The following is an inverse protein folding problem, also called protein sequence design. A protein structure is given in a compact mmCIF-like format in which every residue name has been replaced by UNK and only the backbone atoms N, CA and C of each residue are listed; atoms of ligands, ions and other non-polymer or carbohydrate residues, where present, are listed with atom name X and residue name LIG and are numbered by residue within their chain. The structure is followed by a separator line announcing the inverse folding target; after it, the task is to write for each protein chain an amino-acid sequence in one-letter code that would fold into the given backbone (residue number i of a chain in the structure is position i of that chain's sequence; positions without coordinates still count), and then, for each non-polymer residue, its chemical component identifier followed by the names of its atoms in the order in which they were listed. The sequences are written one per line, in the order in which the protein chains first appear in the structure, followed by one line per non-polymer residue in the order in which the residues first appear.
data_IF_126615954492
#
_entry.id   IF_126615954492
#
_cell.length_a   1.000
_cell.length_b   1.000
_cell.length_c   1.000
_cell.angle_alpha   90.00
_cell.angle_beta   90.00
_cell.angle_gamma   90.00
#
_symmetry.space_group_name_H-M   'P 1'
#
loop_
_entity.id
_entity.type
_entity.pdbx_description
1 polymer ?
#
# COMPACT_ATOMS: atom_id res chain seq x y z
N UNK A 1 14.67 23.77 17.11
CA UNK A 1 15.16 23.30 16.00
C UNK A 1 16.70 23.99 15.50
N UNK A 2 17.62 23.51 15.50
CA UNK A 2 18.63 24.46 14.88
C UNK A 2 18.41 25.58 13.19
N UNK A 3 19.03 25.88 13.33
CA UNK A 3 19.00 27.14 12.08
C UNK A 3 20.34 27.49 11.82
N UNK A 4 20.34 28.00 10.17
CA UNK A 4 21.62 28.37 9.51
C UNK A 4 20.94 29.60 8.87
N UNK A 5 21.42 30.85 8.82
CA UNK A 5 21.15 31.92 8.23
C UNK A 5 21.02 32.44 6.60
N UNK A 6 22.26 31.22 6.23
CA UNK A 6 22.90 31.56 4.52
C UNK A 6 22.92 30.07 4.64
N UNK A 7 23.04 29.51 2.72
CA UNK A 7 23.08 28.05 2.75
C UNK A 7 24.79 27.47 2.74
N UNK A 8 25.12 26.57 2.98
CA UNK A 8 26.23 25.91 3.35
C UNK A 8 26.30 24.31 2.28
N UNK A 9 27.73 24.31 1.99
CA UNK A 9 28.12 22.88 1.22
C UNK A 9 28.67 23.36 -0.21
N UNK A 10 27.94 22.55 -1.14
CA UNK A 10 28.56 23.02 -2.19
C UNK A 10 27.59 24.48 -3.29
N UNK A 11 28.86 25.28 -3.52
CA UNK A 11 28.10 26.92 -3.63
C UNK A 11 27.23 27.32 -3.31
N UNK A 12 27.40 27.18 -1.61
CA UNK A 12 27.18 27.50 -0.73
C UNK A 12 27.68 29.12 -0.24
N UNK A 13 26.85 29.57 1.01
CA UNK A 13 27.26 31.24 1.25
C UNK A 13 28.19 31.01 2.25
N UNK A 14 28.41 29.97 2.66
CA UNK A 14 29.25 29.43 3.40
C UNK A 14 30.48 30.36 4.68
N UNK A 15 28.80 30.61 5.13
CA UNK A 15 29.50 31.68 6.20
C UNK A 15 30.11 31.01 7.66
N UNK A 16 30.94 31.25 8.26
CA UNK A 16 31.70 30.31 9.53
C UNK A 16 30.78 29.67 10.26
N UNK A 17 29.45 30.74 11.12
CA UNK A 17 28.61 30.34 12.14
C UNK A 17 27.89 29.05 11.38
N UNK A 18 27.13 29.66 10.29
CA UNK A 18 26.59 28.25 9.85
C UNK A 18 27.13 27.11 9.22
N UNK A 19 28.36 26.93 8.58
CA UNK A 19 29.26 26.00 8.64
C UNK A 19 29.04 25.14 9.73
N UNK A 20 29.73 25.67 11.07
CA UNK A 20 29.95 25.39 12.32
C UNK A 20 28.77 24.25 13.11
N UNK A 21 27.52 25.03 12.81
CA UNK A 21 26.19 24.30 13.14
C UNK A 21 26.14 23.23 12.18
N UNK A 22 26.19 23.12 10.42
CA UNK A 22 26.00 21.91 9.81
C UNK A 22 27.25 21.00 10.70
N UNK A 23 28.39 21.72 10.56
CA UNK A 23 29.45 20.79 11.09
C UNK A 23 29.55 19.71 12.26
N UNK A 24 28.54 20.35 13.50
CA UNK A 24 27.82 19.91 14.68
C UNK A 24 27.25 19.05 14.35
N UNK A 25 25.60 18.95 13.43
CA UNK A 25 24.88 18.30 13.25
C UNK A 25 24.97 17.07 12.36
N UNK A 26 26.26 16.85 11.65
CA UNK A 26 27.01 16.05 10.64
C UNK A 26 27.81 14.89 11.87
N UNK A 27 28.26 15.33 12.95
CA UNK A 27 28.73 14.53 14.04
C UNK A 27 28.27 13.90 14.42
N UNK A 28 27.07 15.33 15.08
CA UNK A 28 25.84 14.49 16.01
C UNK A 28 25.12 13.23 15.22
N UNK A 29 24.92 13.29 14.06
CA UNK A 29 24.51 12.12 13.06
C UNK A 29 25.93 10.59 12.39
N UNK A 30 26.88 11.10 12.96
CA UNK A 30 28.05 10.21 12.59
C UNK A 30 28.00 9.00 12.32
N UNK A 31 27.24 8.22 13.44
CA UNK A 31 26.76 7.05 13.08
C UNK A 31 25.82 5.75 12.39
N UNK A 32 25.51 7.40 11.60
CA UNK A 32 24.79 6.87 10.24
C UNK A 32 25.50 6.77 8.98
N UNK A 33 26.60 7.64 9.18
CA UNK A 33 27.35 7.72 8.12
C UNK A 33 28.63 6.74 8.27
N UNK A 34 28.86 5.42 8.99
CA UNK A 34 30.10 5.11 9.03
C UNK A 34 30.43 3.97 7.71
N UNK A 35 31.49 4.24 7.83
CA UNK A 35 32.75 4.59 8.52
C UNK A 35 33.28 5.39 8.11
N UNK A 36 32.34 6.71 7.83
CA UNK A 36 33.12 8.13 7.96
C UNK A 36 33.35 8.72 9.79
N UNK A 37 34.91 9.26 9.70
CA UNK A 37 35.07 10.12 11.04
C UNK A 37 34.10 11.13 11.35
N UNK A 38 33.88 11.61 12.17
CA UNK A 38 34.07 13.65 12.53
C UNK A 38 34.31 14.17 11.56
N UNK A 39 34.25 15.35 11.44
CA UNK A 39 34.54 16.40 10.63
C UNK A 39 34.88 17.33 11.50
N UNK A 40 36.14 18.07 11.47
CA UNK A 40 36.10 19.29 12.60
C UNK A 40 35.44 20.34 12.10
N UNK A 41 34.70 20.78 13.75
CA UNK A 41 33.91 22.20 13.63
C UNK A 41 34.51 23.48 13.64
N UNK A 42 35.76 23.64 12.61
CA UNK A 42 36.32 24.64 11.85
C UNK A 42 35.40 25.89 11.47
N UNK A 43 34.31 25.44 10.98
CA UNK A 43 33.40 26.84 10.35
C UNK A 43 34.09 26.80 9.15
N UNK A 44 35.02 26.34 8.53
CA UNK A 44 35.40 26.01 6.80
C UNK A 44 34.72 25.20 6.11
N UNK A 45 33.97 25.34 4.92
CA UNK A 45 33.40 24.69 4.22
C UNK A 45 34.34 23.53 3.09
N UNK A 46 35.11 22.94 3.91
CA UNK A 46 35.88 22.31 3.14
C UNK A 46 35.20 20.97 2.24
N UNK A 47 36.49 20.11 1.58
CA UNK A 47 35.66 19.59 0.98
C UNK A 47 35.13 17.80 1.47
N UNK A 48 36.34 17.81 2.76
CA UNK A 48 35.22 16.73 3.64
C UNK A 48 34.06 17.25 4.08
N UNK A 49 33.79 18.45 4.32
CA UNK A 49 32.60 19.08 4.97
C UNK A 49 31.55 18.64 3.68
N UNK A 50 31.66 19.03 2.42
CA UNK A 50 30.66 19.07 1.30
C UNK A 50 30.33 17.01 0.86
N UNK A 51 31.20 16.56 1.16
CA UNK A 51 31.27 15.00 0.79
C UNK A 51 30.34 14.40 1.88
N UNK A 52 30.95 14.86 2.87
CA UNK A 52 29.96 14.43 4.71
C UNK A 52 28.70 14.90 4.33
N UNK A 53 27.96 15.92 3.77
CA UNK A 53 26.63 16.56 3.48
C UNK A 53 25.91 16.00 2.07
N UNK A 54 26.65 15.40 0.93
CA UNK A 54 26.34 14.71 0.24
C UNK A 54 26.12 12.96 0.48
N UNK A 55 26.96 12.52 1.67
CA UNK A 55 26.94 11.09 2.34
C UNK A 55 25.49 11.31 2.90
N UNK A 56 25.20 12.41 4.11
CA UNK A 56 24.10 12.18 4.78
C UNK A 56 22.83 12.36 3.40
N UNK A 57 22.71 13.08 2.29
CA UNK A 57 21.78 13.24 1.66
C UNK A 57 21.64 11.81 0.75
N UNK A 58 22.54 10.81 0.31
CA UNK A 58 22.44 9.79 -0.20
C UNK A 58 21.91 8.71 0.65
N UNK A 59 22.56 8.33 2.34
CA UNK A 59 22.20 7.38 3.16
C UNK A 59 21.13 8.06 3.86
N UNK A 60 20.84 8.87 4.16
CA UNK A 60 19.36 9.25 5.39
C UNK A 60 18.90 9.80 4.39
N UNK A 61 18.83 10.94 3.43
CA UNK A 61 17.34 11.15 2.52
C UNK A 61 17.39 10.36 1.56
N UNK A 62 18.08 9.72 0.79
CA UNK A 62 17.78 8.60 -0.02
C UNK A 62 17.81 9.45 -1.22
N UNK A 63 18.90 10.23 -1.18
CA UNK A 63 18.67 11.45 -2.70
C UNK A 63 19.35 10.84 -3.70
N UNK A 64 19.21 10.58 -4.98
CA UNK A 64 19.81 9.78 -6.02
C UNK A 64 20.71 10.88 -6.53
N UNK A 65 20.98 12.06 -6.88
CA UNK A 65 21.83 12.76 -6.59
C UNK A 65 22.04 13.91 -5.67
N UNK A 66 22.93 13.36 -4.84
CA UNK A 66 23.07 13.86 -3.84
C UNK A 66 24.14 15.61 -4.23
N UNK A 67 23.25 16.77 -3.85
CA UNK A 67 23.75 17.99 -4.42
C UNK A 67 25.08 18.91 -2.82
N UNK A 68 25.47 18.32 -2.08
CA UNK A 68 26.20 18.40 -1.42
C UNK A 68 25.69 19.77 -0.80
N UNK A 69 24.67 20.69 -0.79
CA UNK A 69 24.21 21.58 -0.26
C UNK A 69 23.07 21.86 1.09
N UNK A 70 23.22 22.60 1.97
CA UNK A 70 22.42 22.40 2.89
C UNK A 70 21.51 23.77 2.87
N UNK A 71 20.60 24.29 2.63
CA UNK A 71 19.77 25.41 3.17
C UNK A 71 19.22 25.87 4.24
N UNK A 72 18.81 27.61 3.96
CA UNK A 72 17.94 27.52 5.38
C UNK A 72 16.52 27.11 5.23
N UNK A 73 15.79 26.24 6.67
CA UNK A 73 14.92 25.66 6.54
C UNK A 73 15.11 24.47 5.68
N UNK A 74 16.11 23.79 4.70
CA UNK A 74 15.71 23.10 3.25
C UNK A 74 15.59 21.60 4.43
N UNK A 75 15.50 20.66 3.56
CA UNK A 75 15.42 19.50 3.85
C UNK A 75 15.88 18.55 4.40
N UNK A 76 17.62 18.87 4.02
CA UNK A 76 18.86 18.48 4.41
C UNK A 76 19.06 18.68 6.28
N UNK A 77 18.73 20.50 6.30
CA UNK A 77 19.29 20.55 7.43
C UNK A 77 17.64 20.09 8.81
N UNK A 78 16.70 19.96 8.15
CA UNK A 78 15.95 19.34 9.29
C UNK A 78 15.94 18.01 9.54
N UNK A 79 16.42 17.38 8.75
CA UNK A 79 16.94 16.09 8.97
C UNK A 79 18.29 15.53 9.82
N UNK A 80 19.19 16.64 9.66
CA UNK A 80 20.45 17.37 10.07
C UNK A 80 19.74 16.60 11.57
N UNK A 81 18.90 18.46 12.07
CA UNK A 81 18.74 18.65 13.37
C UNK A 81 17.84 17.44 14.26
N UNK A 82 17.86 16.48 13.83
CA UNK A 82 17.23 15.32 14.38
C UNK A 82 15.43 15.29 14.37
N UNK A 83 14.92 16.18 13.31
CA UNK A 83 13.07 16.82 13.33
C UNK A 83 13.68 16.34 11.82
N UNK A 84 13.18 14.39 11.81
CA UNK A 84 12.89 13.21 11.05
C UNK A 84 11.88 13.29 11.36
N UNK A 85 10.95 13.73 11.03
CA UNK A 85 9.66 13.09 10.68
C UNK A 85 10.44 12.17 9.19
N UNK A 86 10.59 11.25 9.43
CA UNK A 86 10.40 10.22 7.92
C UNK A 86 9.56 11.35 6.63
N UNK A 87 10.31 11.53 5.82
CA UNK A 87 9.05 11.75 5.02
C UNK A 87 8.40 10.45 4.96
N UNK A 88 6.84 10.84 4.72
CA UNK A 88 5.89 9.83 5.08
C UNK A 88 6.47 9.25 3.94
N UNK A 89 6.55 8.17 3.39
CA UNK A 89 6.66 7.67 2.13
C UNK A 89 4.77 8.01 1.74
N UNK A 90 5.34 9.14 0.05
CA UNK A 90 4.13 9.49 -0.11
C UNK A 90 3.12 8.66 -0.04
N UNK A 91 1.94 8.77 0.72
CA UNK A 91 1.11 7.82 0.97
C UNK A 91 0.06 7.13 -0.30
N UNK A 92 0.80 5.30 0.23
CA UNK A 92 0.12 4.65 -1.03
C UNK A 92 -1.15 5.13 -1.80
N UNK A 93 -0.84 5.51 -3.36
CA UNK A 93 -1.97 5.28 -4.07
C UNK A 93 -2.82 3.88 -4.11
N UNK A 94 -4.08 4.29 -3.97
CA UNK A 94 -5.46 3.20 -4.11
C UNK A 94 -5.89 3.42 -5.42
N UNK A 95 -6.14 2.98 -6.78
CA UNK A 95 -5.96 2.95 -7.65
C UNK A 95 -7.57 2.39 -8.08
N UNK A 96 -8.63 2.28 -8.59
CA UNK A 96 -9.88 1.83 -9.02
C UNK A 96 -10.99 1.79 -7.90
N UNK A 97 -11.98 1.22 -7.43
CA UNK A 97 -12.77 0.94 -6.66
C UNK A 97 -12.28 1.65 -5.24
N UNK A 98 -13.43 2.72 -5.01
CA UNK A 98 -12.80 3.09 -3.60
C UNK A 98 -13.33 2.41 -2.38
N UNK A 99 -12.41 1.94 -1.30
CA UNK A 99 -12.33 1.09 0.31
C UNK A 99 -12.90 2.15 1.00
N UNK A 100 -13.65 1.78 1.91
CA UNK A 100 -14.05 1.93 3.24
C UNK A 100 -12.73 2.45 3.49
N UNK A 101 -12.55 3.37 4.57
CA UNK A 101 -11.67 4.18 5.11
C UNK A 101 -10.40 3.22 5.85
N UNK A 102 -11.09 1.82 6.83
CA UNK A 102 -10.30 1.29 6.83
C UNK A 102 -9.55 0.28 6.96
N UNK A 103 -10.25 -0.10 6.11
CA UNK A 103 -9.78 -1.51 4.77
C UNK A 103 -8.41 -0.32 4.23
N UNK A 104 -8.99 0.88 3.51
CA UNK A 104 -8.42 1.38 2.54
C UNK A 104 -6.37 1.54 3.59
N UNK A 105 -7.09 1.88 5.08
CA UNK A 105 -5.78 1.84 5.77
C UNK A 105 -4.82 0.98 5.83
N UNK A 106 -5.88 -0.03 5.80
CA UNK A 106 -4.80 -1.70 6.11
C UNK A 106 -4.29 -2.08 4.58
N UNK A 107 -4.95 -1.48 3.53
CA UNK A 107 -4.13 -1.81 2.26
C UNK A 107 -2.80 -1.07 2.15
N UNK A 108 -3.13 0.31 2.80
CA UNK A 108 -1.73 1.40 2.57
C UNK A 108 -1.04 0.85 3.06
N UNK A 109 -0.79 0.23 4.58
CA UNK A 109 0.16 -0.03 5.58
C UNK A 109 0.83 -1.72 4.98
N UNK A 110 0.52 -2.35 4.63
CA UNK A 110 0.77 -3.57 3.32
C UNK A 110 1.42 -3.04 2.39
N UNK A 111 1.24 -1.88 1.75
CA UNK A 111 1.76 -1.44 0.55
C UNK A 111 2.85 -1.04 0.92
N UNK A 112 2.81 0.05 1.95
CA UNK A 112 4.26 0.53 2.36
C UNK A 112 5.32 -0.29 2.98
N UNK A 113 4.95 -1.80 3.67
CA UNK A 113 5.55 -2.81 4.15
C UNK A 113 6.43 -3.81 3.13
N UNK A 114 5.31 -3.39 2.03
CA UNK A 114 5.84 -4.27 0.53
C UNK A 114 6.94 -3.47 -0.02
N UNK A 115 7.47 -1.96 0.34
CA UNK A 115 7.73 -0.73 -0.50
C UNK A 115 7.05 -0.55 -1.61
N UNK A 116 5.63 -0.74 -2.05
CA UNK A 116 5.12 -0.15 -2.43
C UNK A 116 4.54 1.31 -2.86
N UNK A 117 4.92 2.12 -3.81
CA UNK A 117 3.31 3.01 -3.46
C UNK A 117 2.14 3.12 -4.60
N UNK A 118 1.64 2.11 -5.07
CA UNK A 118 0.80 2.40 -5.97
C UNK A 118 -0.38 0.33 -5.67
N UNK A 119 -1.20 0.70 -5.73
CA UNK A 119 -2.13 -0.66 -5.90
C UNK A 119 -3.40 -0.19 -6.74
N UNK A 120 -3.89 -1.48 -7.30
CA UNK A 120 -5.79 -0.81 -8.01
C UNK A 120 -6.22 -1.99 -7.66
N UNK A 121 -7.58 -1.54 -7.17
CA UNK A 121 -8.33 -2.05 -6.40
C UNK A 121 -9.33 -2.47 -7.57
N UNK A 122 -10.30 -3.65 -8.00
CA UNK A 122 -10.85 -3.82 -8.76
C UNK A 122 -12.55 -4.60 -8.28
N UNK A 123 -12.29 -4.62 -7.35
CA UNK A 123 -13.91 -5.29 -6.51
C UNK A 123 -13.79 -5.09 -5.01
N UNK A 124 -14.97 -4.72 -4.38
CA UNK A 124 -14.61 -4.14 -2.80
C UNK A 124 -16.22 -5.64 -2.69
N UNK A 125 -16.30 -5.18 -1.31
CA UNK A 125 -17.88 -5.45 -0.74
C UNK A 125 -19.12 -5.05 -1.74
N UNK A 126 -20.29 -6.23 -1.93
CA UNK A 126 -21.38 -5.58 -2.33
C UNK A 126 -22.20 -5.98 -1.87
N UNK A 127 -24.26 -5.81 -2.19
CA UNK A 127 -25.18 -6.19 -1.59
C UNK A 127 -24.96 -7.27 -2.47
N UNK A 128 -26.16 -8.45 -2.13
CA UNK A 128 -26.53 -9.49 -2.34
C UNK A 128 -26.99 -9.18 -3.63
N UNK A 129 -27.63 -8.57 -4.29
CA UNK A 129 -28.02 -8.29 -5.71
C UNK A 129 -27.31 -7.91 -6.69
N UNK A 130 -26.30 -7.40 -6.71
CA UNK A 130 -25.48 -7.06 -6.85
C UNK A 130 -24.17 -8.73 -7.10
N UNK A 131 -23.77 -9.13 -6.16
CA UNK A 131 -23.51 -10.35 -6.28
C UNK A 131 -24.02 -11.52 -7.14
N UNK A 132 -25.73 -11.41 -7.16
CA UNK A 132 -26.28 -12.20 -8.15
C UNK A 132 -25.72 -12.30 -9.32
N UNK A 133 -26.49 -10.37 -9.82
CA UNK A 133 -26.11 -10.33 -11.56
C UNK A 133 -24.73 -10.41 -11.35
N UNK A 134 -23.39 -9.97 -10.81
CA UNK A 134 -21.97 -10.71 -10.87
C UNK A 134 -22.01 -12.16 -11.35
N UNK A 135 -22.65 -12.95 -10.83
CA UNK A 135 -22.70 -14.22 -10.35
C UNK A 135 -23.31 -14.84 -11.94
N UNK A 136 -24.25 -14.10 -12.19
CA UNK A 136 -24.93 -14.46 -13.47
C UNK A 136 -24.32 -13.88 -14.44
N UNK A 137 -23.34 -12.67 -15.06
CA UNK A 137 -22.48 -12.38 -15.94
C UNK A 137 -22.06 -13.24 -16.08
N UNK A 138 -20.75 -13.81 -14.96
CA UNK A 138 -20.04 -14.89 -15.00
C UNK A 138 -20.26 -16.08 -15.66
N UNK A 139 -21.48 -17.14 -15.45
CA UNK A 139 -22.14 -17.67 -15.93
C UNK A 139 -22.41 -17.70 -17.47
N UNK A 140 -22.71 -16.39 -17.66
CA UNK A 140 -23.00 -16.58 -19.50
C UNK A 140 -21.57 -15.92 -19.74
N UNK A 141 -20.69 -15.54 -19.56
CA UNK A 141 -19.26 -15.53 -20.37
C UNK A 141 -18.44 -16.34 -19.68
N UNK A 142 -18.46 -17.06 -19.01
CA UNK A 142 -17.26 -17.84 -18.89
C UNK A 142 -18.18 -19.33 -18.32
N UNK A 143 -18.96 -19.57 -18.18
CA UNK A 143 -20.30 -21.09 -18.35
C UNK A 143 -20.05 -21.37 -16.90
N UNK A 144 -21.15 -22.02 -16.93
CA UNK A 144 -21.28 -22.69 -15.60
C UNK A 144 -20.17 -23.42 -14.46
N UNK A 145 -19.46 -24.34 -15.57
CA UNK A 145 -18.50 -25.15 -14.53
C UNK A 145 -16.90 -24.03 -13.97
N UNK A 146 -16.70 -22.83 -15.00
CA UNK A 146 -15.80 -22.68 -14.88
C UNK A 146 -15.85 -21.80 -13.04
N UNK A 147 -17.43 -21.67 -13.25
CA UNK A 147 -17.99 -20.52 -12.14
C UNK A 147 -17.91 -21.50 -10.70
N UNK A 148 -18.40 -23.12 -11.06
CA UNK A 148 -18.11 -24.22 -9.90
C UNK A 148 -17.16 -24.55 -9.41
N UNK A 149 -16.12 -24.23 -10.26
CA UNK A 149 -14.79 -24.03 -9.71
C UNK A 149 -14.20 -22.84 -9.20
N UNK A 150 -14.65 -21.71 -9.39
CA UNK A 150 -14.54 -20.66 -8.65
C UNK A 150 -15.11 -20.59 -7.49
N UNK A 151 -16.42 -21.22 -7.16
CA UNK A 151 -17.17 -20.80 -5.76
C UNK A 151 -16.88 -22.13 -5.15
N UNK A 152 -17.43 -22.07 -3.81
CA UNK A 152 -17.70 -23.43 -2.63
C UNK A 152 -18.87 -23.88 -3.05
N UNK A 153 -19.29 -24.90 -2.71
CA UNK A 153 -20.68 -25.99 -2.29
C UNK A 153 -21.99 -24.61 -2.00
N UNK A 154 -21.44 -23.74 -1.12
CA UNK A 154 -22.75 -22.78 -1.23
C UNK A 154 -22.86 -21.95 -2.69
N UNK A 155 -22.11 -21.36 -2.94
CA UNK A 155 -22.18 -20.93 -4.14
C UNK A 155 -22.75 -21.48 -6.20
N UNK A 156 -22.28 -22.80 -5.59
CA UNK A 156 -23.08 -23.60 -6.61
C UNK A 156 -24.01 -23.83 -6.43
N UNK A 157 -24.79 -24.10 -5.68
CA UNK A 157 -26.38 -23.71 -5.20
C UNK A 157 -27.16 -22.85 -6.14
N UNK A 158 -26.05 -21.49 -5.98
CA UNK A 158 -26.20 -20.17 -6.73
C UNK A 158 -26.59 -20.34 -8.43
N UNK A 159 -25.44 -20.99 -8.57
CA UNK A 159 -25.01 -21.66 -10.20
C UNK A 159 -26.25 -22.78 -10.81
N UNK A 160 -26.45 -23.51 -9.79
CA UNK A 160 -27.38 -24.77 -10.37
C UNK A 160 -29.22 -23.92 -10.66
N UNK A 161 -29.13 -22.85 -9.81
CA UNK A 161 -30.13 -21.82 -9.72
C UNK A 161 -30.35 -21.11 -11.33
N UNK A 162 -29.15 -21.15 -11.69
CA UNK A 162 -28.66 -20.41 -12.97
C UNK A 162 -29.05 -20.98 -14.09
N UNK A 163 -28.10 -22.79 -13.65
CA UNK A 163 -28.43 -23.44 -15.00
C UNK A 163 -29.76 -23.76 -14.95
N UNK A 164 -30.47 -24.23 -13.82
CA UNK A 164 -31.94 -24.82 -14.22
C UNK A 164 -33.07 -23.53 -15.12
N UNK A 165 -32.06 -22.48 -15.09
CA UNK A 165 -33.73 -21.28 -15.38
C UNK A 165 -32.64 -20.48 -16.71
N UNK A 166 -31.43 -20.81 -16.97
CA UNK A 166 -31.03 -19.83 -17.70
C UNK A 166 -31.75 -19.37 -19.43
N UNK A 167 -32.73 -20.20 -19.74
CA UNK A 167 -33.69 -20.00 -20.73
C UNK A 167 -34.44 -18.56 -20.73
N UNK A 168 -34.87 -18.44 -19.21
CA UNK A 168 -36.06 -17.58 -18.59
C UNK A 168 -35.50 -15.70 -19.05
N UNK A 169 -36.07 -15.08 -19.24
CA UNK A 169 -35.70 -13.62 -18.89
C UNK A 169 -34.84 -13.45 -17.53
N UNK A 170 -33.85 -12.33 -17.84
CA UNK A 170 -32.37 -11.96 -17.52
C UNK A 170 -32.90 -11.79 -15.98
N UNK A 171 -33.72 -10.82 -15.85
CA UNK A 171 -34.00 -10.41 -14.45
C UNK A 171 -34.73 -11.70 -13.44
N UNK A 172 -35.43 -11.83 -14.16
CA UNK A 172 -35.77 -13.24 -13.59
C UNK A 172 -35.14 -14.17 -12.99
N UNK A 173 -34.12 -14.55 -14.00
CA UNK A 173 -32.83 -15.79 -13.13
C UNK A 173 -32.33 -14.84 -12.34
N UNK A 174 -31.80 -13.60 -12.30
CA UNK A 174 -31.48 -12.82 -11.23
C UNK A 174 -32.22 -12.96 -10.06
N UNK A 175 -33.13 -12.48 -9.97
CA UNK A 175 -34.15 -12.81 -8.57
C UNK A 175 -34.00 -14.33 -8.43
N UNK A 176 -33.91 -14.91 -9.22
CA UNK A 176 -34.11 -16.65 -8.24
C UNK A 176 -32.66 -16.41 -7.77
N UNK A 177 -31.72 -16.51 -8.54
CA UNK A 177 -30.51 -16.09 -7.88
C UNK A 177 -30.02 -15.61 -6.42
N UNK A 178 -30.82 -14.61 -6.39
CA UNK A 178 -31.03 -13.13 -5.05
C UNK A 178 -31.28 -14.28 -4.02
N UNK A 179 -33.18 -14.78 -5.02
CA UNK A 179 -33.54 -16.15 -3.45
C UNK A 179 -32.68 -16.74 -2.93
N UNK A 180 -32.00 -17.03 -4.01
CA UNK A 180 -31.19 -18.67 -2.86
C UNK A 180 -30.06 -18.41 -2.59
N UNK A 181 -29.13 -16.99 -2.79
CA UNK A 181 -28.43 -16.29 -1.87
C UNK A 181 -29.12 -15.80 -0.45
N UNK A 182 -29.75 -14.92 -0.33
CA UNK A 182 -30.92 -14.92 0.45
C UNK A 182 -30.64 -16.05 1.93
N UNK A 183 -31.36 -16.95 0.82
CA UNK A 183 -31.67 -18.42 1.62
C UNK A 183 -30.81 -19.25 2.35
N UNK A 184 -29.92 -19.35 1.80
CA UNK A 184 -28.33 -20.03 2.29
C UNK A 184 -27.78 -19.15 3.18
N UNK A 185 -27.59 -17.75 3.09
CA UNK A 185 -27.06 -16.45 3.78
C UNK A 185 -25.95 -16.25 3.05
N UNK A 186 -25.82 -14.72 2.61
CA UNK A 186 -24.92 -13.91 2.12
C UNK A 186 -23.19 -14.35 2.29
N UNK A 187 -23.22 -14.17 3.59
CA UNK A 187 -21.72 -13.91 3.58
C UNK A 187 -21.24 -15.57 3.46
N UNK A 188 -22.36 -17.02 3.10
CA UNK A 188 -21.70 -18.21 3.20
C UNK A 188 -21.45 -18.80 2.05
N UNK A 189 -22.18 -17.74 0.67
CA UNK A 189 -21.86 -17.78 -0.50
C UNK A 189 -21.00 -17.02 -1.04
N UNK A 190 -20.34 -16.03 -0.49
CA UNK A 190 -19.08 -14.77 -0.77
C UNK A 190 -18.79 -14.08 0.32
N UNK A 191 -17.81 -13.90 0.59
CA UNK A 191 -17.24 -12.94 1.30
C UNK A 191 -17.39 -11.46 0.89
N UNK A 192 -17.18 -11.19 -0.06
CA UNK A 192 -18.06 -10.13 -0.32
C UNK A 192 -19.19 -9.31 -0.47
N UNK A 193 -20.03 -10.21 0.18
CA UNK A 193 -21.50 -9.97 0.46
C UNK A 193 -21.08 -10.09 1.89
N UNK A 194 -20.62 -10.40 2.52
CA UNK A 194 -20.39 -10.17 3.96
C UNK A 194 -20.17 -9.10 4.83
N UNK A 195 -21.03 -9.37 5.87
CA UNK A 195 -21.76 -8.28 6.98
C UNK A 195 -20.42 -7.96 7.95
N UNK A 196 -19.78 -9.11 8.22
CA UNK A 196 -18.78 -8.81 8.88
C UNK A 196 -17.10 -9.02 8.96
N UNK A 197 -17.01 -8.89 7.63
CA UNK A 197 -15.64 -8.15 6.60
C UNK A 197 -15.43 -7.12 5.60
N UNK A 198 -14.46 -6.17 5.74
CA UNK A 198 -14.36 -5.61 4.36
C UNK A 198 -13.28 -6.66 3.38
N UNK A 199 -13.81 -6.88 2.02
CA UNK A 199 -13.64 -7.93 1.10
C UNK A 199 -13.13 -7.07 -0.53
N UNK A 200 -12.07 -7.58 -0.64
CA UNK A 200 -11.94 -6.32 -1.56
C UNK A 200 -10.45 -7.28 -2.51
N UNK A 201 -10.46 -6.91 -4.09
CA UNK A 201 -9.07 -7.64 -4.85
C UNK A 201 -8.65 -6.53 -5.59
N UNK A 202 -7.24 -6.72 -5.15
CA UNK A 202 -6.07 -6.29 -5.64
C UNK A 202 -5.61 -6.83 -7.28
N UNK A 203 -5.73 -5.98 -8.18
CA UNK A 203 -5.00 -6.49 -9.39
C UNK A 203 -4.07 -7.22 -9.18
N UNK A 204 -3.32 -8.26 -9.66
CA UNK A 204 -2.04 -8.42 -9.73
C UNK A 204 -1.27 -7.52 -10.83
N UNK A 205 -1.94 -7.44 -11.95
CA UNK A 205 -1.07 -6.21 -13.02
C UNK A 205 -0.64 -5.20 -12.49
N UNK A 206 -1.10 -4.73 -11.61
CA UNK A 206 -1.15 -3.01 -10.27
C UNK A 206 0.44 -3.76 -9.67
N UNK A 207 0.75 -4.64 -9.17
CA UNK A 207 1.61 -4.83 -8.56
C UNK A 207 3.22 -5.80 -9.44
N UNK A 208 4.32 -4.75 -9.16
CA UNK A 208 5.51 -5.78 -10.30
C UNK A 208 5.39 -6.71 -9.79
N UNK A 209 5.84 -7.60 -10.83
CA UNK A 209 5.56 -9.29 -10.71
C UNK A 209 6.83 -9.35 -9.54
N UNK A 210 7.96 -9.16 -9.43
CA UNK A 210 8.86 -9.16 -8.55
C UNK A 210 8.92 -9.27 -7.23
N UNK A 211 7.79 -7.93 -6.87
CA UNK A 211 7.57 -7.83 -5.69
C UNK A 211 6.32 -8.44 -5.35
N UNK A 212 5.64 -9.30 -6.03
CA UNK A 212 4.43 -10.46 -5.36
C UNK A 212 4.25 -11.00 -4.12
N UNK A 213 5.43 -11.58 -4.30
CA UNK A 213 6.08 -12.08 -2.65
C UNK A 213 6.09 -11.31 -1.69
N UNK A 214 6.73 -10.75 -1.91
CA UNK A 214 7.14 -9.35 -1.19
C UNK A 214 5.36 -9.16 -0.52
N UNK A 215 4.58 -8.53 -1.67
CA UNK A 215 3.06 -8.25 -1.31
C UNK A 215 2.43 -9.24 -0.36
N UNK A 216 2.65 -10.34 -0.95
CA UNK A 216 1.79 -11.41 -0.16
C UNK A 216 2.56 -11.63 1.34
N UNK A 217 3.62 -11.01 1.38
CA UNK A 217 4.06 -11.58 2.44
C UNK A 217 3.55 -10.73 3.74
N UNK A 218 3.61 -9.01 3.22
CA UNK A 218 2.93 -8.13 3.99
C UNK A 218 1.57 -8.22 4.35
N UNK A 219 0.70 -8.81 3.31
CA UNK A 219 -0.61 -9.41 3.46
C UNK A 219 -0.69 -10.21 4.76
N UNK A 220 0.09 -11.06 4.73
CA UNK A 220 0.01 -12.61 5.71
C UNK A 220 0.69 -11.73 6.92
N UNK A 221 1.57 -10.86 7.10
CA UNK A 221 2.11 -10.63 8.13
C UNK A 221 1.02 -9.29 8.82
N UNK A 222 0.23 -8.78 8.02
CA UNK A 222 -0.60 -8.10 9.09
C UNK A 222 -1.56 -8.35 10.00
N UNK A 223 -1.98 -8.36 11.20
CA UNK A 223 -2.52 -8.53 12.45
C UNK A 223 -3.97 -7.92 11.68
N UNK A 224 -4.42 -7.03 11.06
CA UNK A 224 -6.02 -7.18 10.32
C UNK A 224 -6.54 -7.79 9.76
N UNK A 225 -5.88 -8.76 9.32
CA UNK A 225 -5.89 -9.33 7.55
C UNK A 225 -6.48 -10.92 8.24
N UNK A 226 -7.37 -11.52 7.93
CA UNK A 226 -7.90 -12.85 8.34
C UNK A 226 -7.47 -13.91 7.24
N UNK A 227 -7.80 -13.42 6.18
CA UNK A 227 -7.15 -14.18 5.05
C UNK A 227 -7.26 -13.88 3.62
N UNK A 228 -6.33 -14.50 2.61
CA UNK A 228 -5.56 -13.91 1.42
C UNK A 228 -6.03 -15.18 0.61
N UNK A 229 -6.30 -15.16 -0.48
CA UNK A 229 -6.17 -15.85 -1.85
C UNK A 229 -5.61 -15.26 -2.80
N UNK A 230 -4.30 -15.43 -2.93
CA UNK A 230 -3.44 -15.47 -4.25
C UNK A 230 -3.70 -15.87 -5.64
N UNK A 231 -3.70 -15.14 -5.99
CA UNK A 231 -2.95 -16.50 -7.75
C UNK A 231 -2.11 -17.66 -7.50
N UNK A 232 -2.33 -18.25 -8.17
CA UNK A 232 -3.33 -18.88 -9.37
C UNK A 232 -4.37 -18.95 -9.09
N UNK A 233 -4.55 -19.58 -7.67
CA UNK A 233 -6.19 -20.03 -6.66
C UNK A 233 -7.37 -18.76 -6.86
N UNK A 234 -7.09 -17.60 -6.86
CA UNK A 234 -7.84 -16.51 -7.21
C UNK A 234 -7.51 -15.50 -8.38
N UNK A 235 -7.88 -15.34 -9.58
CA UNK A 235 -7.02 -13.84 -10.76
C UNK A 235 -6.57 -13.14 -9.89
N UNK A 236 -7.32 -12.81 -8.88
CA UNK A 236 -6.88 -11.66 -7.71
C UNK A 236 -6.01 -11.47 -6.66
N UNK A 237 -5.34 -10.91 -6.16
CA UNK A 237 -4.81 -11.04 -4.27
C UNK A 237 -6.63 -10.48 -3.92
N UNK A 238 -7.44 -11.78 -3.57
CA UNK A 238 -8.30 -11.34 -2.26
C UNK A 238 -8.18 -11.64 -1.03
N UNK A 239 -8.33 -10.11 -0.66
CA UNK A 239 -8.13 -9.60 0.83
C UNK A 239 -9.37 -9.84 1.69
N UNK A 240 -9.16 -10.49 2.76
CA UNK A 240 -10.27 -10.68 3.70
C UNK A 240 -10.10 -9.69 5.38
N UNK A 241 -10.77 -8.59 5.93
CA UNK A 241 -10.56 -8.16 7.14
C UNK A 241 -11.47 -8.06 7.89
N UNK A 242 -11.51 -8.58 8.84
CA UNK A 242 -12.87 -8.46 9.99
C UNK A 242 -13.33 -7.39 10.25
N UNK A 243 -14.73 -6.87 10.23
CA UNK A 243 -14.66 -5.74 10.94
C UNK A 243 -14.11 -5.17 12.02
N UNK A 244 -13.86 -6.08 12.55
CA UNK A 244 -14.12 -5.86 14.00
C UNK A 244 -12.27 -5.56 14.64
N UNK A 245 -11.36 -5.68 13.56
CA UNK A 245 -9.53 -6.02 13.64
C UNK A 245 -9.12 -4.71 13.03
N UNK A 246 -10.52 -3.50 12.68
CA UNK A 246 -10.11 -2.05 12.43
C UNK A 246 -11.18 -1.57 13.69
N UNK A 247 -10.80 -0.32 13.94
CA UNK A 247 -11.65 0.46 15.06
C UNK A 247 -12.85 1.42 13.54
N UNK A 248 -13.64 2.10 14.04
CA UNK A 248 -14.43 2.52 13.62
C UNK A 248 -13.97 3.58 12.75
#
# INVERSE_FOLDING_TARGET
MATISKSVGRGGVNIPTDVRTVQTLLNENIARLIPFLPVAVSGVCEAQTILMIEEFQRRVLRAHAPDGRVDPGGRTLTALSGAAAPSTPAEPVLEGNALPAPAAAVLKEILKAAGLSRARVTSVSRTPAEQARVMYENCVSKGVLFNKNMYAAAGDKVIDVYAANKDKPKDTVIALMLAKILEIGPGKVSRHISDTHYTFDVAPSSIPSAKHAAFLAAIKAHKAVSKVIPPPTDPAFHIEIPKTSVGP
#
